data_IF_891734995151
#
_entry.id   IF_891734995151
#
_cell.length_a   1.000
_cell.length_b   1.000
_cell.length_c   1.000
_cell.angle_alpha   90.00
_cell.angle_beta   90.00
_cell.angle_gamma   90.00
#
_symmetry.space_group_name_H-M   'P 1'
#
loop_
_entity.id
_entity.type
_entity.pdbx_description
1 polymer ?
#
# COMPACT_ATOMS: atom_id res chain seq x y z
N UNK A 1 37.00 -32.40 19.29
CA UNK A 1 35.25 -32.33 18.17
C UNK A 1 34.35 -31.16 18.70
N UNK A 2 35.18 -30.19 17.47
CA UNK A 2 34.46 -28.55 17.45
C UNK A 2 33.72 -28.59 16.10
N UNK A 3 32.61 -28.73 15.85
CA UNK A 3 31.99 -28.33 14.79
C UNK A 3 31.41 -26.46 14.61
N UNK A 4 32.17 -25.90 14.28
CA UNK A 4 32.29 -24.25 14.66
C UNK A 4 32.47 -23.73 13.07
N UNK A 5 31.95 -24.26 12.26
CA UNK A 5 32.75 -23.59 10.78
C UNK A 5 31.44 -23.70 9.48
N UNK A 6 30.19 -23.70 9.64
CA UNK A 6 29.24 -23.86 8.40
C UNK A 6 28.19 -22.22 8.27
N UNK A 7 28.39 -22.04 9.69
CA UNK A 7 27.45 -20.53 9.93
C UNK A 7 27.65 -19.34 8.56
N UNK A 8 28.58 -19.40 8.46
CA UNK A 8 28.94 -18.08 7.25
C UNK A 8 28.42 -18.12 5.89
N UNK A 9 28.42 -19.42 5.61
CA UNK A 9 28.18 -19.69 3.99
C UNK A 9 26.79 -19.56 3.83
N UNK A 10 25.76 -20.01 4.98
CA UNK A 10 23.87 -20.14 4.72
C UNK A 10 23.43 -19.01 4.70
N UNK A 11 24.79 -17.69 5.71
CA UNK A 11 24.15 -16.43 5.97
C UNK A 11 24.75 -15.66 4.66
N UNK A 12 25.31 -15.72 4.25
CA UNK A 12 25.14 -14.82 2.90
C UNK A 12 24.72 -15.23 2.07
N UNK A 13 24.26 -16.66 1.32
CA UNK A 13 23.64 -16.94 0.21
C UNK A 13 22.18 -16.82 0.77
N UNK A 14 21.74 -16.55 1.74
CA UNK A 14 20.07 -15.76 2.32
C UNK A 14 20.16 -14.79 2.52
N UNK A 15 21.02 -13.65 2.47
CA UNK A 15 21.06 -12.59 2.78
C UNK A 15 20.71 -11.82 1.08
N UNK A 16 21.50 -12.74 -0.05
CA UNK A 16 21.39 -12.64 -1.21
C UNK A 16 20.33 -12.85 -1.77
N UNK A 17 20.08 -14.25 -1.45
CA UNK A 17 18.22 -14.56 -1.73
C UNK A 17 17.36 -13.28 -1.12
N UNK A 18 17.34 -12.81 -0.11
CA UNK A 18 16.53 -11.67 0.47
C UNK A 18 16.37 -10.40 -0.27
N UNK A 19 17.55 -10.54 -0.83
CA UNK A 19 17.98 -8.83 -1.37
C UNK A 19 17.67 -9.16 -2.95
N UNK A 20 18.20 -10.23 -3.27
CA UNK A 20 17.48 -10.50 -4.93
C UNK A 20 15.66 -10.45 -4.74
N UNK A 21 15.31 -10.63 -3.84
CA UNK A 21 13.40 -10.95 -4.04
C UNK A 21 13.36 -9.63 -3.72
N UNK A 22 13.42 -9.15 -2.75
CA UNK A 22 13.37 -7.22 -2.24
C UNK A 22 13.41 -6.66 -3.37
N UNK A 23 14.46 -6.49 -3.81
CA UNK A 23 14.71 -5.77 -5.38
C UNK A 23 13.76 -6.35 -6.11
N UNK A 24 13.16 -7.49 -6.72
CA UNK A 24 11.96 -8.02 -7.74
C UNK A 24 10.54 -7.53 -7.40
N UNK A 25 10.74 -7.61 -5.88
CA UNK A 25 9.21 -7.21 -5.60
C UNK A 25 8.68 -5.53 -5.85
N UNK A 26 9.92 -4.90 -5.59
CA UNK A 26 10.15 -3.23 -5.64
C UNK A 26 10.00 -3.23 -6.86
N UNK A 27 10.74 -3.57 -7.99
CA UNK A 27 10.68 -3.45 -9.70
C UNK A 27 8.21 -3.81 -9.93
N UNK A 28 8.43 -4.92 -9.38
CA UNK A 28 7.04 -5.59 -9.89
C UNK A 28 6.16 -4.04 -9.18
N UNK A 29 6.04 -3.72 -7.94
CA UNK A 29 5.52 -3.39 -7.22
C UNK A 29 5.04 -1.99 -7.48
N UNK A 30 6.57 -1.43 -8.50
CA UNK A 30 6.28 0.12 -9.25
C UNK A 30 5.74 -0.14 -10.56
N UNK A 31 5.94 -1.25 -11.31
CA UNK A 31 5.21 -1.38 -12.59
C UNK A 31 3.78 -1.96 -12.45
N UNK A 32 3.57 -2.24 -11.96
CA UNK A 32 2.09 -2.76 -11.01
C UNK A 32 1.20 -1.45 -10.74
N UNK A 33 2.23 -0.45 -10.14
CA UNK A 33 1.46 0.74 -9.85
C UNK A 33 0.96 1.71 -10.38
N UNK A 34 1.81 1.76 -11.67
CA UNK A 34 2.05 2.36 -12.91
C UNK A 34 0.50 1.96 -14.33
N UNK A 35 1.13 0.63 -14.17
CA UNK A 35 -0.93 -0.09 -14.99
C UNK A 35 -1.59 0.44 -13.84
N UNK A 36 -2.12 0.14 -12.52
CA UNK A 36 -3.11 0.73 -11.99
C UNK A 36 -3.58 1.64 -12.56
N UNK A 37 -2.74 3.19 -12.18
CA UNK A 37 -3.14 4.50 -12.21
C UNK A 37 -3.44 4.75 -13.69
N UNK A 38 -2.84 3.86 -14.67
CA UNK A 38 -3.05 3.98 -16.21
C UNK A 38 -4.46 3.37 -16.19
N UNK A 39 -4.74 2.21 -16.30
CA UNK A 39 -6.47 1.66 -15.99
C UNK A 39 -7.53 2.51 -15.53
N UNK A 40 -6.98 3.15 -14.39
CA UNK A 40 -7.84 3.80 -13.60
C UNK A 40 -8.20 5.58 -14.31
N UNK A 41 -7.24 5.62 -14.92
CA UNK A 41 -7.54 7.20 -15.51
C UNK A 41 -8.03 6.37 -17.00
N UNK A 42 -8.18 5.44 -17.36
CA UNK A 42 -9.01 5.13 -18.58
C UNK A 42 -10.22 4.73 -18.46
N UNK A 43 -10.54 4.35 -17.11
CA UNK A 43 -12.03 3.85 -16.80
C UNK A 43 -12.74 5.18 -16.23
N UNK A 44 -11.71 6.36 -15.53
CA UNK A 44 -12.34 7.35 -15.84
C UNK A 44 -13.06 8.52 -16.42
N UNK A 45 -11.87 8.67 -17.70
CA UNK A 45 -11.73 9.18 -18.97
C UNK A 45 -12.77 8.12 -19.62
N UNK A 46 -13.37 6.94 -19.94
CA UNK A 46 -14.22 6.73 -20.51
C UNK A 46 -16.06 6.56 -19.61
N UNK A 47 -15.70 6.87 -18.06
CA UNK A 47 -17.11 6.50 -17.23
C UNK A 47 -17.73 8.27 -17.19
N UNK A 48 -16.43 9.23 -17.73
CA UNK A 48 -16.90 10.70 -17.35
C UNK A 48 -18.06 11.51 -18.40
N UNK A 49 -18.65 11.01 -19.48
CA UNK A 49 -19.49 11.48 -20.32
C UNK A 49 -21.12 11.23 -19.08
N UNK A 50 -21.04 10.00 -18.86
CA UNK A 50 -21.90 9.39 -18.49
C UNK A 50 -22.51 10.03 -17.12
N UNK A 51 -21.07 9.98 -16.49
CA UNK A 51 -21.16 11.03 -15.36
C UNK A 51 -21.98 12.68 -15.10
N UNK A 52 -21.29 13.16 -16.22
CA UNK A 52 -22.10 13.91 -16.72
C UNK A 52 -23.37 14.49 -16.78
N UNK A 53 -23.91 13.25 -17.37
CA UNK A 53 -25.07 13.41 -17.84
C UNK A 53 -26.31 13.07 -16.55
N UNK A 54 -25.63 11.78 -15.30
CA UNK A 54 -26.57 11.36 -14.95
C UNK A 54 -26.38 11.64 -13.25
N UNK A 55 -24.64 11.95 -13.27
CA UNK A 55 -24.81 12.37 -11.60
C UNK A 55 -25.01 13.90 -11.46
N UNK A 56 -24.35 14.46 -12.46
CA UNK A 56 -23.99 15.83 -11.92
C UNK A 56 -25.65 16.69 -11.98
N UNK A 57 -26.70 16.38 -12.74
CA UNK A 57 -27.77 16.83 -12.31
C UNK A 57 -28.70 16.50 -11.47
N UNK A 58 -28.31 15.07 -11.08
CA UNK A 58 -29.26 14.52 -9.74
C UNK A 58 -28.84 15.43 -8.19
N UNK A 59 -29.70 15.19 -7.56
CA UNK A 59 -30.16 16.01 -6.35
C UNK A 59 -28.87 15.30 -5.37
N UNK A 60 -28.16 16.71 -4.25
CA UNK A 60 -27.02 16.05 -3.58
C UNK A 60 -27.92 14.98 -2.50
N UNK A 61 -27.51 13.78 -2.86
CA UNK A 61 -27.38 12.72 -1.98
C UNK A 61 -26.30 12.38 -1.36
N UNK A 62 -26.17 11.51 0.32
CA UNK A 62 -24.95 10.54 0.95
C UNK A 62 -24.34 10.01 -0.29
N UNK A 63 -25.11 9.24 -0.77
CA UNK A 63 -24.54 8.34 -2.21
C UNK A 63 -23.44 9.23 -3.04
N UNK A 64 -24.04 10.06 -3.50
CA UNK A 64 -23.36 11.10 -4.74
C UNK A 64 -22.28 11.87 -3.73
N UNK A 65 -21.88 11.92 -2.47
CA UNK A 65 -20.96 12.77 -1.82
C UNK A 65 -19.57 11.95 -1.80
N UNK A 66 -20.56 10.14 -1.16
CA UNK A 66 -19.41 9.44 -1.10
C UNK A 66 -18.89 8.68 -2.03
N UNK A 67 -19.53 8.70 -3.69
CA UNK A 67 -19.05 8.50 -4.62
C UNK A 67 -17.68 9.61 -5.27
N UNK A 68 -18.33 10.38 -5.15
CA UNK A 68 -17.66 11.83 -5.98
C UNK A 68 -16.32 11.99 -4.43
N UNK A 69 -16.27 11.81 -3.53
CA UNK A 69 -15.18 11.55 -2.60
C UNK A 69 -13.69 10.28 -2.82
N UNK A 70 -14.95 9.24 -3.03
CA UNK A 70 -13.94 8.20 -3.53
C UNK A 70 -13.60 7.81 -5.09
N UNK A 71 -14.07 8.89 -5.85
CA UNK A 71 -13.87 8.95 -7.37
C UNK A 71 -12.36 9.95 -7.30
N UNK A 72 -12.82 11.34 -7.54
CA UNK A 72 -11.74 12.41 -7.07
C UNK A 72 -10.78 12.66 -5.96
N UNK A 73 -11.06 12.27 -4.74
CA UNK A 73 -9.84 12.01 -3.65
C UNK A 73 -9.42 10.83 -3.35
N UNK A 74 -8.58 10.18 -4.32
CA UNK A 74 -7.70 9.02 -3.88
C UNK A 74 -7.02 9.19 -3.06
N UNK A 75 -7.04 9.18 -1.53
CA UNK A 75 -6.16 9.32 -0.50
C UNK A 75 -5.24 8.09 -0.28
N UNK A 76 -5.72 7.23 -0.88
CA UNK A 76 -4.55 5.68 -1.51
C UNK A 76 -3.64 6.01 -2.31
N UNK A 77 -3.91 6.64 -3.12
CA UNK A 77 -2.76 6.95 -4.05
C UNK A 77 -2.23 8.29 -3.70
N UNK A 78 -2.06 9.08 -2.99
CA UNK A 78 -1.76 10.06 -2.26
C UNK A 78 -0.59 9.65 -1.00
N UNK A 79 -1.33 8.67 -0.14
CA UNK A 79 -0.86 8.13 0.80
C UNK A 79 0.50 6.67 0.12
N UNK A 80 0.22 6.19 -0.70
CA UNK A 80 1.39 5.58 -1.95
C UNK A 80 2.45 6.74 -2.16
N UNK A 81 2.08 7.48 -2.31
CA UNK A 81 3.06 8.49 -3.11
C UNK A 81 3.81 8.58 -2.04
N UNK A 82 3.29 9.49 -1.37
CA UNK A 82 4.35 9.90 0.29
C UNK A 82 5.28 8.89 0.74
N UNK A 83 4.93 7.59 0.96
CA UNK A 83 5.42 6.26 1.61
C UNK A 83 7.03 6.52 -0.16
N UNK A 84 6.77 6.39 -1.08
CA UNK A 84 7.72 6.19 -2.04
C UNK A 84 8.46 7.03 -1.82
N UNK A 85 8.17 8.46 -1.83
CA UNK A 85 9.21 9.67 -2.33
C UNK A 85 10.08 9.98 -1.23
N UNK A 86 8.98 10.23 0.28
CA UNK A 86 9.25 10.17 1.91
C UNK A 86 10.45 9.42 2.17
N UNK A 87 11.71 8.60 1.37
CA UNK A 87 12.15 8.02 2.08
C UNK A 87 13.41 8.74 2.91
N UNK A 88 13.13 9.75 4.09
CA UNK A 88 13.66 10.35 4.98
C UNK A 88 13.94 9.42 6.15
N UNK A 89 14.48 9.13 7.04
CA UNK A 89 14.87 8.19 8.36
C UNK A 89 13.85 8.85 9.39
N UNK A 90 13.95 9.64 9.68
CA UNK A 90 13.37 10.56 10.71
C UNK A 90 11.36 10.79 9.92
N UNK A 91 11.42 10.64 8.88
CA UNK A 91 10.09 9.89 8.75
C UNK A 91 9.31 9.38 8.20
N UNK A 92 10.36 7.98 8.05
CA UNK A 92 9.99 6.90 8.36
C UNK A 92 8.71 6.06 8.82
N UNK A 93 8.39 6.64 10.00
CA UNK A 93 7.01 5.80 10.83
C UNK A 93 5.91 6.91 10.22
N UNK A 94 6.25 7.85 10.42
CA UNK A 94 5.10 9.02 10.06
C UNK A 94 4.54 8.67 8.36
N UNK A 95 5.30 8.68 7.52
CA UNK A 95 5.50 8.14 5.96
C UNK A 95 4.47 6.50 5.88
N UNK A 96 5.12 5.69 6.75
CA UNK A 96 4.24 4.59 6.78
C UNK A 96 3.05 4.47 7.71
N UNK A 97 2.87 5.03 8.91
CA UNK A 97 1.51 5.40 9.25
C UNK A 97 0.29 5.98 8.20
N UNK A 98 0.91 7.01 7.37
CA UNK A 98 0.08 7.99 7.01
C UNK A 98 -0.32 7.09 5.61
N UNK A 99 0.37 5.90 4.95
CA UNK A 99 0.24 5.10 4.28
C UNK A 99 -0.97 4.12 4.74
N UNK A 100 -0.55 3.85 5.63
CA UNK A 100 -1.53 2.81 6.10
C UNK A 100 -2.88 3.05 6.43
N UNK A 101 -3.09 3.98 7.15
CA UNK A 101 -4.41 4.93 7.49
C UNK A 101 -5.21 4.71 5.99
N UNK A 102 -4.44 5.72 5.23
CA UNK A 102 -4.88 5.91 3.86
C UNK A 102 -5.56 5.04 3.01
N UNK A 103 -4.90 3.87 3.24
CA UNK A 103 -5.06 2.70 2.67
C UNK A 103 -6.61 2.23 3.11
N UNK A 104 -6.61 2.21 4.47
CA UNK A 104 -7.54 1.68 5.25
C UNK A 104 -8.88 2.14 4.54
N UNK A 105 -9.01 3.48 4.99
CA UNK A 105 -9.59 4.63 4.28
C UNK A 105 -10.03 4.44 2.86
N UNK A 106 -9.30 4.40 1.85
CA UNK A 106 -9.74 4.39 0.67
C UNK A 106 -10.56 3.10 0.43
N UNK A 107 -9.95 1.64 1.06
CA UNK A 107 -10.87 0.33 1.59
C UNK A 107 -12.02 0.82 1.88
N UNK A 108 -12.43 1.48 3.06
CA UNK A 108 -13.50 1.44 3.61
C UNK A 108 -14.71 2.40 2.30
N UNK A 109 -14.08 3.42 1.97
CA UNK A 109 -14.88 4.12 0.95
C UNK A 109 -15.61 3.05 -0.25
N UNK A 110 -14.53 2.35 -0.80
CA UNK A 110 -14.65 1.74 -1.77
C UNK A 110 -16.10 0.29 -1.39
N UNK A 111 -15.79 -0.38 -0.24
CA UNK A 111 -16.37 -1.28 0.34
C UNK A 111 -17.91 -0.59 0.56
N UNK A 112 -17.98 0.24 1.31
CA UNK A 112 -19.09 1.34 1.44
C UNK A 112 -19.68 1.34 0.14
N UNK A 113 -19.96 2.07 -1.04
CA UNK A 113 -20.08 2.01 -2.28
C UNK A 113 -20.51 0.58 -2.71
N UNK A 114 -19.92 -0.43 -2.59
CA UNK A 114 -20.19 -1.84 -3.10
C UNK A 114 -21.36 -2.25 -2.13
N UNK A 115 -21.30 -1.74 -1.05
CA UNK A 115 -22.70 -2.29 0.31
C UNK A 115 -24.03 -0.98 -0.55
N UNK A 116 -23.80 -0.28 -0.87
CA UNK A 116 -25.03 0.43 -0.84
C UNK A 116 -25.53 0.28 -2.19
N UNK A 117 -24.49 -0.49 -3.73
CA UNK A 117 -25.15 -0.64 -4.50
C UNK A 117 -25.62 -1.96 -4.18
N UNK A 118 -24.95 -2.97 -3.35
CA UNK A 118 -25.47 -4.41 -3.15
C UNK A 118 -27.33 -4.35 -2.41
N UNK A 119 -27.28 -3.28 -1.66
CA UNK A 119 -28.48 -3.17 -0.69
C UNK A 119 -29.33 -3.10 -1.66
N UNK A 120 -29.29 -2.11 -2.66
CA UNK A 120 -29.78 -1.33 -4.00
C UNK A 120 -30.77 -2.54 -4.43
N UNK A 121 -29.79 -3.69 -4.85
CA UNK A 121 -29.65 -5.10 -5.70
C UNK A 121 -30.66 -5.88 -5.08
N UNK A 122 -30.87 -6.25 -3.73
CA UNK A 122 -31.31 -6.80 -2.69
C UNK A 122 -32.53 -6.41 -2.32
N UNK A 123 -33.21 -7.33 -2.34
CA UNK A 123 -34.85 -7.33 -1.61
C UNK A 123 -34.72 -6.36 -0.16
N UNK A 124 -33.93 -5.43 -0.33
CA UNK A 124 -33.84 -4.80 0.98
C UNK A 124 -34.50 -5.76 2.48
N UNK A 125 -34.12 -6.67 2.36
CA UNK A 125 -34.44 -7.87 3.75
C UNK A 125 -33.56 -7.16 5.12
N UNK A 126 -33.99 -7.30 5.82
CA UNK A 126 -33.31 -6.70 7.53
C UNK A 126 -32.21 -7.43 7.68
N UNK A 127 -32.52 -8.72 7.44
CA UNK A 127 -31.14 -10.31 8.08
C UNK A 127 -30.07 -9.67 6.84
N UNK A 128 -30.04 -9.26 5.92
CA UNK A 128 -29.50 -8.80 4.94
C UNK A 128 -28.84 -7.55 5.25
N UNK A 129 -29.22 -6.49 5.71
CA UNK A 129 -28.93 -5.03 6.01
C UNK A 129 -27.74 -5.69 7.25
N UNK A 130 -28.04 -6.37 8.16
CA UNK A 130 -27.10 -6.76 9.49
C UNK A 130 -25.91 -7.04 9.12
N UNK A 131 -26.40 -8.40 8.24
CA UNK A 131 -25.10 -8.89 7.66
C UNK A 131 -23.79 -8.18 6.97
N UNK A 132 -24.59 -7.32 6.09
CA UNK A 132 -23.62 -5.81 5.61
C UNK A 132 -22.63 -5.02 6.72
N UNK A 133 -23.33 -4.78 7.72
CA UNK A 133 -22.99 -3.91 9.14
C UNK A 133 -21.97 -4.36 9.61
N UNK A 134 -22.31 -5.90 10.12
CA UNK A 134 -21.53 -6.80 10.44
C UNK A 134 -19.70 -7.36 9.70
N UNK A 135 -20.11 -7.34 8.04
CA UNK A 135 -18.49 -7.37 8.07
C UNK A 135 -18.38 -6.17 7.45
N UNK A 136 -19.02 -4.85 7.45
CA UNK A 136 -17.67 -3.24 7.17
C UNK A 136 -17.21 -3.57 8.27
N UNK A 137 -17.59 -3.63 9.93
CA UNK A 137 -17.18 -3.81 10.84
C UNK A 137 -15.67 -4.66 11.09
N UNK A 138 -15.94 -5.79 10.80
CA UNK A 138 -15.20 -6.71 10.92
C UNK A 138 -14.19 -6.65 9.73
N UNK A 139 -14.08 -6.55 8.61
CA UNK A 139 -12.77 -5.73 7.96
C UNK A 139 -12.54 -5.04 8.31
N UNK A 140 -12.84 -3.52 8.81
CA UNK A 140 -12.32 -2.46 9.62
C UNK A 140 -11.48 -2.51 10.71
N UNK A 141 -12.05 -3.23 11.79
CA UNK A 141 -11.35 -4.05 12.67
C UNK A 141 -9.90 -4.91 12.16
N UNK A 142 -10.38 -5.66 11.28
CA UNK A 142 -9.05 -6.65 11.21
C UNK A 142 -7.91 -6.00 9.92
N UNK A 143 -8.37 -5.05 9.27
CA UNK A 143 -7.33 -3.80 8.29
C UNK A 143 -6.85 -3.09 9.84
N UNK A 144 -7.46 -2.48 10.91
CA UNK A 144 -6.49 -1.33 11.97
C UNK A 144 -5.90 -2.12 12.25
N UNK A 145 -6.32 -3.31 12.94
CA UNK A 145 -5.39 -4.48 13.37
C UNK A 145 -3.83 -4.70 12.62
N UNK A 146 -4.08 -5.31 11.38
CA UNK A 146 -3.04 -5.22 10.94
C UNK A 146 -1.84 -4.55 10.41
N UNK A 147 -2.82 -2.89 10.19
CA UNK A 147 -1.49 -2.15 10.28
C UNK A 147 -0.98 -1.51 11.67
N UNK A 148 -1.77 -1.95 12.19
CA UNK A 148 -1.38 -1.20 14.17
C UNK A 148 0.10 -2.66 14.25
N UNK A 149 -0.52 -4.04 14.21
CA UNK A 149 0.76 -4.67 14.25
C UNK A 149 1.97 -4.74 12.92
N UNK A 150 1.54 -3.99 12.22
CA UNK A 150 2.85 -3.58 10.99
C UNK A 150 3.58 -2.83 11.73
N UNK A 151 2.86 -1.49 11.81
CA UNK A 151 3.68 -0.27 12.53
C UNK A 151 4.82 -0.86 13.83
N UNK A 152 4.15 -1.91 14.73
CA UNK A 152 4.48 -2.00 15.64
C UNK A 152 5.81 -3.13 15.40
N UNK A 153 5.55 -3.84 14.02
CA UNK A 153 6.99 -4.32 13.84
C UNK A 153 8.02 -4.14 13.51
N UNK A 154 7.55 -2.62 13.22
CA UNK A 154 8.68 -1.57 12.14
C UNK A 154 9.78 -1.42 13.07
N UNK A 155 11.40 -1.68 12.80
CA UNK A 155 12.27 -0.83 13.15
C UNK A 155 12.71 -0.47 12.07
N UNK A 156 12.46 1.54 12.02
CA UNK A 156 13.30 1.93 11.18
C UNK A 156 14.64 2.39 11.78
N UNK A 157 15.64 1.64 11.14
CA UNK A 157 16.72 1.72 11.41
C UNK A 157 18.01 2.33 10.15
N UNK A 158 18.24 3.01 10.39
CA UNK A 158 19.05 3.94 9.56
C UNK A 158 20.54 3.42 9.05
N UNK A 159 20.28 2.15 8.44
CA UNK A 159 21.53 1.46 8.01
C UNK A 159 22.75 2.26 6.89
N UNK A 160 23.38 2.79 7.66
CA UNK A 160 24.77 3.05 6.45
C UNK A 160 25.02 1.73 6.07
N UNK A 161 25.24 2.06 4.88
CA UNK A 161 25.87 0.65 3.82
C UNK A 161 26.93 1.21 3.60
N UNK A 162 27.74 0.12 4.15
CA UNK A 162 29.48 -0.14 3.81
C UNK A 162 29.63 -0.04 2.35
N UNK A 163 30.40 0.86 1.45
CA UNK A 163 30.46 0.24 0.10
C UNK A 163 31.06 -1.15 -0.12
N UNK A 164 30.46 -1.80 -0.75
CA UNK A 164 30.91 -3.29 -0.45
C UNK A 164 32.40 -2.79 -1.76
N UNK A 165 33.41 -3.83 -0.96
CA UNK A 165 34.51 -3.76 -1.85
C UNK A 165 34.73 -4.55 -3.41
N UNK A 166 33.84 -3.97 -3.94
CA UNK A 166 33.72 -4.29 -5.27
C UNK A 166 34.61 -3.67 -6.14
N UNK A 167 35.71 -4.23 -5.57
CA UNK A 167 37.36 -4.04 -5.81
C UNK A 167 37.23 -3.93 -7.71
N UNK A 168 37.84 -2.89 -8.46
CA UNK A 168 38.44 -2.85 -10.36
C UNK A 168 36.59 -3.29 -10.72
N UNK A 169 36.83 -2.14 -11.54
CA UNK A 169 35.69 -2.10 -12.83
C UNK A 169 34.30 -1.40 -11.90
N UNK A 170 33.98 0.15 -11.86
CA UNK A 170 33.93 0.83 -12.99
C UNK A 170 34.05 2.00 -12.17
N UNK A 171 34.53 2.70 -12.93
CA UNK A 171 35.14 4.29 -12.48
C UNK A 171 34.23 5.26 -13.11
N UNK A 172 33.08 5.63 -12.30
CA UNK A 172 32.41 6.76 -12.39
C UNK A 172 30.76 7.09 -11.59
N UNK A 173 30.99 5.84 -9.76
CA UNK A 173 29.58 6.15 -9.61
C UNK A 173 29.69 6.65 -8.03
N UNK A 174 29.76 7.96 -8.00
CA UNK A 174 29.28 9.19 -6.70
C UNK A 174 28.10 8.38 -6.25
N UNK A 175 27.41 7.58 -6.41
CA UNK A 175 26.16 6.92 -5.98
C UNK A 175 26.17 6.54 -4.28
N UNK A 176 26.28 6.83 -3.61
CA UNK A 176 25.66 6.31 -2.08
C UNK A 176 24.65 5.81 -2.18
N UNK A 177 24.60 4.84 -2.72
CA UNK A 177 23.01 3.93 -2.43
C UNK A 177 22.76 3.73 -0.66
N UNK A 178 21.99 4.96 -0.62
CA UNK A 178 21.68 5.16 0.54
C UNK A 178 19.76 3.99 0.56
N UNK A 179 20.04 3.11 1.02
CA UNK A 179 18.93 2.02 0.82
C UNK A 179 18.05 2.19 2.43
N UNK A 180 16.99 2.82 2.01
CA UNK A 180 16.16 2.60 3.12
C UNK A 180 15.43 1.83 3.09
N UNK A 181 15.78 0.57 4.21
CA UNK A 181 14.97 -0.78 4.20
C UNK A 181 14.51 -0.46 5.78
N UNK A 182 13.24 -0.55 5.44
CA UNK A 182 12.11 -0.92 6.72
C UNK A 182 12.23 -2.35 7.13
N UNK A 183 12.79 -2.79 8.13
CA UNK A 183 12.91 -4.09 8.52
C UNK A 183 12.43 -4.82 9.49
N UNK A 184 11.59 -5.70 9.28
CA UNK A 184 10.29 -6.01 10.06
C UNK A 184 10.96 -6.98 10.99
N UNK A 185 10.97 -7.46 12.00
CA UNK A 185 11.28 -7.63 13.10
C UNK A 185 10.58 -9.52 12.94
N UNK A 186 11.66 -10.00 12.72
CA UNK A 186 11.24 -11.66 12.44
C UNK A 186 11.95 -12.39 13.91
N UNK A 187 11.14 -12.62 14.65
CA UNK A 187 11.35 -13.59 16.12
C UNK A 187 12.40 -15.00 15.71
#
# INVERSE_FOLDING_TARGET
MSTKQDYGFWREDMDIGIILQSTRCEILTRHALHAVVALWAVDWLQTLPLEVEVIWPSPWNFVKVLFLLNRYFPVDVIGAFIYLNVANPNTCMIANSFGGVSSVLGIAMAEAIIFLRLYALSDQGTLFRIWLYLQFFLVQAASLAMVGLFLASLECAYRKVKPLPVGLLISMARYIVVEHRCTVSIP
#
